data_IF_952883579836
#
_entry.id   IF_952883579836
#
_cell.length_a   1.000
_cell.length_b   1.000
_cell.length_c   1.000
_cell.angle_alpha   90.00
_cell.angle_beta   90.00
_cell.angle_gamma   90.00
#
_symmetry.space_group_name_H-M   'P 1'
#
loop_
_entity.id
_entity.type
_entity.pdbx_description
1 polymer ?
#
# COMPACT_ATOMS: atom_id res chain seq x y z
N UNK A 1 -24.69 -13.05 -12.17
CA UNK A 1 -25.75 -12.74 -11.57
C UNK A 1 -25.16 -13.13 -10.53
N UNK A 2 -25.04 -14.74 -10.42
CA UNK A 2 -25.22 -15.83 -8.81
C UNK A 2 -23.28 -15.05 -8.47
N UNK A 3 -22.31 -15.32 -9.26
CA UNK A 3 -21.44 -14.53 -8.35
C UNK A 3 -21.30 -13.34 -7.42
N UNK A 4 -21.77 -12.32 -8.13
CA UNK A 4 -21.85 -11.34 -7.50
C UNK A 4 -22.70 -11.39 -5.68
N UNK A 5 -24.45 -12.14 -5.60
CA UNK A 5 -25.01 -11.80 -5.10
C UNK A 5 -23.68 -13.10 -3.48
N UNK A 6 -23.22 -14.58 -4.39
CA UNK A 6 -22.32 -15.10 -3.14
C UNK A 6 -21.39 -13.86 -2.94
N UNK A 7 -21.16 -13.02 -2.99
CA UNK A 7 -19.44 -12.08 -2.72
C UNK A 7 -20.59 -11.32 -1.95
N UNK A 8 -21.60 -10.51 -2.04
CA UNK A 8 -22.51 -9.68 -0.99
C UNK A 8 -23.06 -10.22 0.11
N UNK A 9 -22.78 -11.39 0.53
CA UNK A 9 -23.60 -12.15 1.01
C UNK A 9 -22.16 -13.28 1.98
N UNK A 10 -21.32 -13.35 1.61
CA UNK A 10 -20.09 -13.54 2.17
C UNK A 10 -19.52 -12.43 2.85
N UNK A 11 -19.89 -11.25 2.32
CA UNK A 11 -19.12 -9.89 2.94
C UNK A 11 -20.17 -9.29 3.76
N UNK A 12 -21.36 -9.57 3.56
CA UNK A 12 -22.13 -9.00 4.91
C UNK A 12 -21.73 -10.00 6.02
N UNK A 13 -21.73 -11.61 5.70
CA UNK A 13 -21.68 -12.55 6.52
C UNK A 13 -20.16 -11.94 7.76
N UNK A 14 -19.49 -11.79 7.31
CA UNK A 14 -17.94 -11.38 7.45
C UNK A 14 -18.11 -9.95 8.42
N UNK A 15 -19.03 -9.10 7.99
CA UNK A 15 -19.19 -8.01 8.61
C UNK A 15 -20.03 -8.07 9.55
N UNK A 16 -20.99 -8.94 9.92
CA UNK A 16 -21.72 -9.06 11.40
C UNK A 16 -21.08 -10.25 12.18
N UNK A 17 -20.01 -11.08 11.66
CA UNK A 17 -19.20 -11.80 12.87
C UNK A 17 -17.95 -10.64 12.99
N UNK A 18 -17.56 -9.42 12.35
CA UNK A 18 -16.43 -8.76 13.23
C UNK A 18 -17.44 -7.76 13.97
N UNK A 19 -18.47 -7.59 13.51
CA UNK A 19 -19.33 -6.22 14.61
C UNK A 19 -19.55 -6.76 16.00
N UNK A 20 -19.75 -8.66 15.69
CA UNK A 20 -20.10 -9.47 17.37
C UNK A 20 -18.66 -9.36 17.98
N UNK A 21 -17.34 -9.89 17.46
CA UNK A 21 -16.45 -9.28 18.41
C UNK A 21 -16.18 -8.64 18.41
N UNK A 22 -15.99 -7.30 17.66
CA UNK A 22 -16.20 -6.16 18.13
C UNK A 22 -16.98 -5.15 19.35
N UNK A 23 -17.86 -5.57 19.64
CA UNK A 23 -19.36 -5.51 20.62
C UNK A 23 -18.97 -6.11 21.81
N UNK A 24 -17.87 -7.43 21.98
CA UNK A 24 -17.60 -8.10 22.96
C UNK A 24 -15.97 -7.39 23.15
N UNK A 25 -15.49 -7.34 22.44
CA UNK A 25 -14.06 -6.36 22.90
C UNK A 25 -14.76 -5.30 23.96
N UNK A 26 -15.38 -4.65 23.01
CA UNK A 26 -16.05 -3.43 23.86
C UNK A 26 -16.85 -3.49 25.56
N UNK A 27 -17.16 -4.78 25.62
CA UNK A 27 -18.07 -5.04 26.76
C UNK A 27 -17.25 -5.51 27.49
N UNK A 28 -15.78 -6.16 27.18
CA UNK A 28 -14.80 -6.55 28.20
C UNK A 28 -13.96 -5.10 28.80
N UNK A 29 -13.43 -4.21 28.06
CA UNK A 29 -13.30 -3.02 28.25
C UNK A 29 -11.33 -3.22 27.91
N UNK A 30 -10.78 -1.45 27.64
CA UNK A 30 -9.51 -2.19 27.22
C UNK A 30 -8.53 -1.74 28.87
N UNK A 31 -8.87 -1.58 29.88
CA UNK A 31 -8.33 -1.27 31.03
C UNK A 31 -7.77 -2.95 31.75
N UNK A 32 -9.34 -3.98 31.38
CA UNK A 32 -9.19 -5.14 31.67
C UNK A 32 -8.47 -5.81 30.85
N UNK A 33 -8.36 -5.83 29.36
CA UNK A 33 -6.94 -6.71 28.31
C UNK A 33 -5.51 -5.73 28.69
N UNK A 34 -5.55 -4.80 28.93
CA UNK A 34 -4.05 -3.84 29.51
C UNK A 34 -3.76 -4.87 30.71
N UNK A 35 -4.50 -4.67 31.78
CA UNK A 35 -4.14 -5.20 33.06
C UNK A 35 -3.46 -6.94 33.06
N UNK A 36 -4.49 -7.50 31.90
CA UNK A 36 -4.02 -9.05 31.66
C UNK A 36 -2.35 -8.89 31.44
N UNK A 37 -2.74 -8.24 29.81
CA UNK A 37 -1.58 -8.02 28.62
C UNK A 37 -0.19 -7.80 29.33
N UNK A 38 -0.14 -7.18 30.66
CA UNK A 38 0.72 -6.98 31.60
C UNK A 38 1.34 -7.88 32.36
N UNK A 39 0.37 -9.46 32.32
CA UNK A 39 0.53 -10.46 33.52
C UNK A 39 1.29 -11.01 32.59
N UNK A 40 2.46 -11.07 32.49
CA UNK A 40 3.37 -12.58 31.46
C UNK A 40 2.77 -14.22 31.72
N UNK A 41 1.97 -14.04 33.06
CA UNK A 41 1.94 -15.61 33.66
C UNK A 41 0.74 -16.12 32.56
N UNK A 42 -0.14 -15.41 32.04
CA UNK A 42 -1.42 -15.30 31.42
C UNK A 42 -1.60 -15.62 29.83
N UNK A 43 -0.04 -15.53 29.25
CA UNK A 43 0.43 -15.33 27.86
C UNK A 43 -1.11 -14.65 27.38
N UNK A 44 -1.49 -13.37 27.58
CA UNK A 44 -2.49 -12.54 27.47
C UNK A 44 -4.08 -13.13 26.61
N UNK A 45 -4.47 -14.41 27.50
CA UNK A 45 -5.21 -15.16 26.89
C UNK A 45 -6.93 -14.17 26.59
N UNK A 46 -6.83 -13.17 27.78
CA UNK A 46 -8.33 -12.30 27.31
C UNK A 46 -7.61 -11.52 25.91
N UNK A 47 -6.72 -11.24 25.58
CA UNK A 47 -6.31 -10.58 24.47
C UNK A 47 -6.96 -11.62 23.52
N UNK A 48 -6.42 -12.82 23.52
CA UNK A 48 -6.53 -13.61 22.66
C UNK A 48 -7.73 -14.15 22.04
N UNK A 49 -8.22 -14.22 22.80
CA UNK A 49 -10.31 -14.49 23.14
C UNK A 49 -10.85 -13.23 22.32
N UNK A 50 -10.36 -11.89 22.97
CA UNK A 50 -11.19 -10.54 22.56
C UNK A 50 -10.50 -9.80 21.27
N UNK A 51 -9.24 -9.84 20.89
CA UNK A 51 -8.91 -8.60 20.09
C UNK A 51 -8.17 -9.62 18.77
N UNK A 52 -7.86 -11.21 19.05
CA UNK A 52 -6.85 -11.97 18.15
C UNK A 52 -8.05 -12.50 17.13
N UNK A 53 -9.24 -12.77 17.40
CA UNK A 53 -10.46 -12.97 16.27
C UNK A 53 -10.48 -11.69 15.30
N UNK A 54 -10.60 -10.60 15.78
CA UNK A 54 -10.72 -9.52 15.07
C UNK A 54 -9.44 -9.45 13.57
N UNK A 55 -7.76 -9.42 14.38
CA UNK A 55 -7.28 -9.45 13.61
C UNK A 55 -6.77 -10.53 12.69
N UNK A 56 -7.17 -11.84 13.17
CA UNK A 56 -6.80 -12.86 12.09
C UNK A 56 -8.45 -12.87 11.30
N UNK A 57 -9.31 -12.13 11.57
CA UNK A 57 -10.44 -12.46 10.50
C UNK A 57 -9.75 -10.93 9.16
N UNK A 58 -9.55 -9.81 10.04
CA UNK A 58 -8.83 -8.66 9.28
C UNK A 58 -7.65 -9.44 7.87
N UNK A 59 -6.42 -10.26 8.69
CA UNK A 59 -5.72 -10.92 7.98
C UNK A 59 -6.28 -11.49 6.59
N UNK A 60 -7.80 -12.43 7.02
CA UNK A 60 -8.38 -13.28 5.89
C UNK A 60 -9.06 -12.22 5.30
N UNK A 61 -9.43 -11.02 5.40
CA UNK A 61 -10.12 -10.34 4.51
C UNK A 61 -9.48 -9.59 3.21
N UNK A 62 -7.72 -9.04 4.36
CA UNK A 62 -7.30 -8.78 3.50
C UNK A 62 -6.41 -10.00 2.34
N UNK A 63 -6.23 -11.32 2.91
CA UNK A 63 -5.58 -12.37 1.87
C UNK A 63 -6.76 -12.46 0.66
N UNK A 64 -8.21 -12.74 0.98
CA UNK A 64 -8.77 -12.88 0.27
C UNK A 64 -8.86 -11.64 -0.92
N UNK A 65 -9.39 -10.89 -0.62
CA UNK A 65 -8.89 -9.02 -1.49
C UNK A 65 -8.15 -8.70 -2.38
N UNK A 66 -6.55 -9.54 -1.88
CA UNK A 66 -5.41 -9.54 -2.75
C UNK A 66 -5.54 -10.95 -3.10
N UNK A 67 -6.11 -11.81 -3.09
CA UNK A 67 -6.11 -12.80 -4.24
C UNK A 67 -6.99 -12.56 -4.94
N UNK A 68 -8.04 -12.24 -4.67
CA UNK A 68 -9.31 -12.17 -6.15
C UNK A 68 -8.63 -10.85 -6.71
N UNK A 69 -7.81 -9.91 -6.34
CA UNK A 69 -7.47 -8.75 -6.82
C UNK A 69 -6.65 -8.99 -8.05
N UNK A 70 -5.24 -10.17 -7.37
CA UNK A 70 -4.74 -10.48 -8.19
C UNK A 70 -5.21 -11.45 -9.41
N UNK A 71 -5.98 -12.07 -8.71
CA UNK A 71 -6.50 -13.34 -9.68
C UNK A 71 -7.43 -12.30 -10.74
N UNK A 72 -8.27 -11.50 -11.05
CA UNK A 72 -8.77 -10.90 -11.56
C UNK A 72 -7.94 -10.00 -12.53
N UNK A 73 -6.67 -9.30 -12.07
CA UNK A 73 -5.55 -8.71 -12.91
C UNK A 73 -4.96 -9.59 -13.79
N UNK A 74 -4.64 -10.79 -12.91
CA UNK A 74 -3.89 -11.73 -14.14
C UNK A 74 -4.77 -12.43 -14.77
N UNK A 75 -6.09 -12.64 -14.93
CA UNK A 75 -6.90 -12.89 -15.44
C UNK A 75 -7.14 -11.77 -16.54
N UNK A 76 -7.55 -10.97 -16.61
CA UNK A 76 -7.46 -9.29 -17.47
C UNK A 76 -6.36 -9.23 -18.10
N UNK A 77 -5.44 -9.31 -18.01
CA UNK A 77 -3.87 -9.42 -18.47
C UNK A 77 -4.00 -10.45 -19.44
N UNK A 78 -4.02 -11.79 -19.04
CA UNK A 78 -3.78 -12.91 -19.76
C UNK A 78 -5.45 -12.88 -20.70
N UNK A 79 -6.14 -12.16 -20.60
CA UNK A 79 -7.17 -12.51 -21.41
C UNK A 79 -7.15 -12.37 -22.92
N UNK A 80 -6.19 -11.08 -23.23
CA UNK A 80 -5.53 -10.92 -24.58
C UNK A 80 -4.17 -10.75 -24.46
N UNK A 81 -3.49 -11.06 -26.04
CA UNK A 81 -2.06 -10.79 -26.57
C UNK A 81 -2.01 -9.26 -26.37
N UNK A 82 -3.15 -8.53 -27.33
CA UNK A 82 -3.28 -7.23 -27.04
C UNK A 82 -3.41 -6.37 -25.94
N UNK A 83 -4.04 -6.63 -25.38
CA UNK A 83 -3.97 -6.37 -23.38
C UNK A 83 -2.73 -6.41 -22.79
N UNK A 84 -2.53 -7.74 -23.00
CA UNK A 84 -0.94 -8.01 -22.32
C UNK A 84 0.51 -6.95 -22.51
N UNK A 85 0.38 -6.28 -23.97
CA UNK A 85 1.73 -5.91 -24.66
C UNK A 85 1.18 -4.68 -24.03
N UNK A 86 0.11 -3.88 -24.02
CA UNK A 86 -0.52 -2.40 -23.34
C UNK A 86 -0.01 -2.62 -22.52
N UNK A 87 -0.46 -3.37 -21.36
CA UNK A 87 -0.07 -3.72 -19.82
C UNK A 87 1.72 -3.89 -19.82
N UNK A 88 2.25 -4.29 -20.39
CA UNK A 88 3.44 -4.81 -20.23
C UNK A 88 4.28 -3.43 -20.66
N UNK A 89 4.10 -2.79 -21.72
CA UNK A 89 4.39 -1.21 -22.32
C UNK A 89 4.18 -0.37 -21.12
N UNK A 90 3.08 -0.29 -20.64
CA UNK A 90 2.76 0.82 -19.39
C UNK A 90 3.71 0.80 -18.29
N UNK A 91 4.13 -0.71 -17.88
CA UNK A 91 4.56 -1.12 -16.74
C UNK A 91 6.44 -1.00 -17.04
N UNK A 92 6.73 -0.91 -18.27
CA UNK A 92 8.03 -1.43 -18.67
C UNK A 92 8.73 0.43 -18.86
N UNK A 93 7.09 1.19 -18.87
CA UNK A 93 7.90 2.37 -18.95
C UNK A 93 7.76 3.08 -17.51
N UNK A 94 6.94 3.13 -16.51
CA UNK A 94 6.99 3.22 -15.64
C UNK A 94 8.30 2.75 -14.43
N UNK A 95 8.55 1.53 -14.63
CA UNK A 95 10.22 0.77 -14.94
C UNK A 95 11.34 1.55 -15.26
N UNK A 96 11.39 1.99 -16.75
CA UNK A 96 12.24 2.75 -16.98
C UNK A 96 12.31 4.11 -16.09
N UNK A 97 11.35 4.64 -16.08
CA UNK A 97 11.12 5.59 -15.39
C UNK A 97 12.23 5.90 -14.16
N UNK A 98 11.52 4.86 -13.16
CA UNK A 98 12.41 4.52 -11.89
C UNK A 98 14.03 3.93 -12.33
N UNK A 99 14.09 3.72 -12.64
CA UNK A 99 15.68 2.80 -13.25
C UNK A 99 16.18 4.22 -14.12
N UNK A 100 15.74 5.25 -14.56
CA UNK A 100 16.15 7.12 -14.56
C UNK A 100 16.72 7.37 -13.75
N UNK A 101 15.57 7.58 -12.98
CA UNK A 101 15.50 8.56 -11.66
C UNK A 101 16.88 7.72 -10.57
N UNK A 102 16.58 6.59 -10.40
CA UNK A 102 17.58 5.69 -9.34
C UNK A 102 19.33 5.74 -9.89
N UNK A 103 19.52 5.69 -11.09
CA UNK A 103 20.77 5.19 -12.04
C UNK A 103 21.17 6.97 -12.40
N UNK A 104 20.37 7.93 -12.82
CA UNK A 104 20.65 9.03 -13.15
C UNK A 104 20.12 10.32 -12.31
N UNK A 105 19.84 10.24 -11.69
CA UNK A 105 19.12 11.51 -10.80
C UNK A 105 19.55 11.18 -8.77
N UNK A 106 19.20 10.16 -8.67
CA UNK A 106 19.48 9.74 -7.23
C UNK A 106 20.70 9.40 -6.29
N UNK A 107 21.29 10.16 -5.57
CA UNK A 107 22.04 10.11 -5.09
C UNK A 107 22.12 9.87 -3.46
N UNK A 108 23.17 9.43 -3.31
CA UNK A 108 23.69 8.31 -1.84
C UNK A 108 23.80 9.22 -0.99
N UNK A 109 24.20 10.53 -0.89
CA UNK A 109 24.16 11.77 -0.04
C UNK A 109 23.45 11.60 1.08
N UNK A 110 23.87 10.78 2.27
CA UNK A 110 23.67 11.17 3.99
C UNK A 110 23.89 12.14 4.93
N UNK A 111 24.34 13.14 4.17
CA UNK A 111 25.26 14.48 4.39
C UNK A 111 23.97 15.81 4.43
N UNK A 112 23.18 16.24 5.39
CA UNK A 112 22.45 17.16 4.80
C UNK A 112 23.37 18.67 4.08
N UNK A 113 23.12 18.68 2.92
CA UNK A 113 24.02 19.98 1.94
C UNK A 113 24.07 21.33 2.74
N UNK A 114 23.20 21.40 3.90
CA UNK A 114 22.75 22.50 4.15
C UNK A 114 24.02 22.86 5.21
N UNK A 115 24.17 22.08 6.47
CA UNK A 115 24.90 21.85 7.62
C UNK A 115 25.78 20.94 7.79
N UNK A 116 26.12 20.25 6.84
CA UNK A 116 27.24 19.01 6.56
C UNK A 116 27.26 18.22 7.97
N UNK A 117 26.50 18.22 8.79
CA UNK A 117 26.16 16.86 9.27
C UNK A 117 25.14 15.76 8.62
N UNK A 118 25.36 14.23 8.77
CA UNK A 118 24.75 13.37 8.98
C UNK A 118 23.10 13.37 9.18
N UNK A 119 22.64 13.03 8.58
CA UNK A 119 21.35 12.86 8.46
C UNK A 119 21.06 12.15 9.26
N UNK A 120 20.27 11.94 10.73
CA UNK A 120 19.23 11.25 11.87
C UNK A 120 17.81 11.15 11.22
N UNK A 121 17.76 9.65 11.28
CA UNK A 121 16.50 9.17 11.74
C UNK A 121 15.74 9.89 12.27
N UNK A 122 14.19 9.66 12.70
CA UNK A 122 13.84 9.98 14.22
C UNK A 122 13.67 8.97 15.51
N UNK A 123 14.63 7.87 14.88
CA UNK A 123 14.89 6.72 15.75
C UNK A 123 16.38 7.08 16.48
N UNK A 124 17.09 7.77 16.11
CA UNK A 124 18.69 8.26 15.96
C UNK A 124 19.76 7.54 15.33
N UNK A 125 19.31 6.46 14.25
CA UNK A 125 20.27 5.72 13.09
C UNK A 125 20.97 6.93 12.28
N UNK A 126 21.73 6.89 12.13
CA UNK A 126 22.19 7.56 10.54
C UNK A 126 21.44 7.08 9.51
N UNK A 127 20.86 8.08 8.45
CA UNK A 127 20.74 7.75 7.58
C UNK A 127 22.05 7.03 6.13
N UNK A 128 21.17 5.60 6.37
CA UNK A 128 22.36 4.73 5.17
C UNK A 128 22.00 5.45 3.55
N UNK A 129 23.03 4.99 3.12
CA UNK A 129 23.47 5.68 1.86
C UNK A 129 22.22 4.86 0.53
N UNK A 130 21.97 3.85 0.97
CA UNK A 130 20.78 2.54 0.04
C UNK A 130 19.53 3.26 0.28
N UNK A 131 19.44 3.63 1.65
CA UNK A 131 17.66 4.21 2.35
C UNK A 131 18.16 5.68 1.33
N UNK A 132 18.62 6.58 1.53
CA UNK A 132 19.08 8.29 0.70
C UNK A 132 18.96 8.02 -0.78
N UNK A 133 19.35 7.07 -1.16
CA UNK A 133 19.34 6.60 -2.99
C UNK A 133 18.24 6.33 -3.24
N UNK A 134 17.51 5.03 -2.54
CA UNK A 134 16.09 4.80 -2.89
C UNK A 134 14.82 5.88 -2.76
N UNK A 135 14.97 7.07 -1.49
CA UNK A 135 14.10 7.50 -1.33
C UNK A 135 14.17 8.65 -2.47
N UNK A 136 15.65 8.85 -2.70
CA UNK A 136 15.89 10.04 -3.47
C UNK A 136 15.04 9.93 -5.33
N UNK A 137 15.33 7.93 -5.45
CA UNK A 137 14.94 7.69 -6.79
C UNK A 137 13.53 8.27 -6.72
N UNK A 138 13.01 7.53 -5.58
CA UNK A 138 11.25 7.67 -5.75
C UNK A 138 10.80 9.29 -5.59
N UNK A 139 11.90 9.76 -5.41
CA UNK A 139 11.32 11.92 -5.17
C UNK A 139 11.51 12.44 -6.50
N UNK A 140 12.38 12.09 -7.63
CA UNK A 140 12.58 12.43 -8.80
C UNK A 140 12.17 11.20 -9.83
N UNK A 141 11.49 10.01 -9.40
CA UNK A 141 10.56 9.41 -10.20
C UNK A 141 9.10 10.55 -9.95
N UNK A 142 8.92 10.53 -9.17
CA UNK A 142 7.34 11.39 -8.58
C UNK A 142 7.44 12.88 -9.65
N UNK A 143 8.99 13.67 -9.37
CA UNK A 143 9.01 15.19 -10.25
C UNK A 143 9.18 14.28 -11.75
N UNK A 144 9.64 13.18 -12.69
CA UNK A 144 9.24 13.30 -13.70
C UNK A 144 7.88 12.56 -14.22
N UNK A 145 6.91 12.11 -13.47
CA UNK A 145 6.21 11.26 -13.66
C UNK A 145 4.52 12.83 -13.62
N UNK A 146 5.50 13.90 -12.41
CA UNK A 146 4.16 14.76 -12.35
C UNK A 146 4.25 15.68 -13.51
N UNK A 147 5.34 16.01 -13.67
CA UNK A 147 5.95 16.78 -15.21
C UNK A 147 4.95 15.73 -16.52
N UNK A 148 5.46 14.75 -16.73
CA UNK A 148 4.89 14.18 -17.83
C UNK A 148 3.03 14.71 -17.48
N UNK A 149 2.39 14.05 -16.34
CA UNK A 149 1.10 14.45 -16.26
C UNK A 149 0.75 15.61 -16.50
N UNK A 150 0.90 16.98 -15.70
CA UNK A 150 0.91 18.35 -16.11
C UNK A 150 0.85 18.19 -17.38
N UNK A 151 1.93 18.16 -18.52
CA UNK A 151 2.29 18.22 -19.75
C UNK A 151 1.01 17.42 -20.48
N UNK A 152 0.58 16.10 -20.26
CA UNK A 152 -0.29 15.88 -20.91
C UNK A 152 -1.65 16.23 -20.88
N UNK A 153 -1.69 16.91 -19.57
CA UNK A 153 -3.43 17.62 -19.34
C UNK A 153 -3.07 18.83 -20.19
N UNK A 154 -2.09 19.56 -20.11
CA UNK A 154 -1.88 20.91 -20.65
C UNK A 154 -2.48 20.93 -22.10
N UNK A 155 -1.61 19.55 -22.76
CA UNK A 155 -1.56 18.93 -24.03
C UNK A 155 -2.92 18.61 -24.41
N UNK A 156 -3.95 18.57 -23.87
CA UNK A 156 -4.91 17.49 -23.85
C UNK A 156 -6.18 19.02 -24.15
N UNK A 157 -5.97 19.48 -23.18
CA UNK A 157 -6.78 20.76 -22.85
C UNK A 157 -6.94 21.63 -23.69
N UNK A 158 -5.76 21.99 -24.50
CA UNK A 158 -5.31 23.00 -25.35
C UNK A 158 -5.74 22.82 -27.14
N UNK A 159 -5.15 21.53 -26.75
CA UNK A 159 -5.91 20.73 -28.27
C UNK A 159 -6.93 20.66 -28.71
N UNK A 160 -7.91 20.17 -27.64
CA UNK A 160 -9.49 20.59 -27.17
C UNK A 160 -10.17 21.88 -27.82
N UNK A 161 -9.43 22.68 -27.36
CA UNK A 161 -9.81 24.00 -27.28
C UNK A 161 -9.40 24.34 -28.77
N UNK A 162 -8.55 24.24 -29.61
CA UNK A 162 -7.95 24.39 -31.11
C UNK A 162 -8.42 23.68 -32.31
N UNK A 163 -8.63 21.95 -31.57
CA UNK A 163 -9.58 21.74 -32.69
C UNK A 163 -11.19 21.42 -32.54
N UNK A 164 -12.06 22.50 -32.29
CA UNK A 164 -12.90 23.27 -32.18
C UNK A 164 -13.59 23.45 -34.00
#
# INVERSE_FOLDING_TARGET
>A
MVLHKVFKYLALLLCVIAAGFFLYTISVGDEAIQAEAADLTNNGALQNATLAPMMYLAYAVMAITVGLVLFFVLKGIFSSPAVLKRSLISVGILVAICLIAYFGFADDAVTDPGTGQLVMLDEGEPLTADTSKLVGASIYTFYIVAVLAVGSILWTGVSKLLNR
#
